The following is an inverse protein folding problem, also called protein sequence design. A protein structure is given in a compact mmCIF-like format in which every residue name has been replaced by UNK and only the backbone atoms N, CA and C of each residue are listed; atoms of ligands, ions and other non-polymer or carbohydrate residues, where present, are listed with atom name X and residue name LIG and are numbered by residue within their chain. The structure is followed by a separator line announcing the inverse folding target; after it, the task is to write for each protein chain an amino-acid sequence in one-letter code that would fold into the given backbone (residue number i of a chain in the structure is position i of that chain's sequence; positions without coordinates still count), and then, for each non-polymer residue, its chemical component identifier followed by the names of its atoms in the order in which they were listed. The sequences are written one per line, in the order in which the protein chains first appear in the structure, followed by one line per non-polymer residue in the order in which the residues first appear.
data_IF_933283957358
#
_entry.id   IF_933283957358
#
_cell.length_a   1.000
_cell.length_b   1.000
_cell.length_c   1.000
_cell.angle_alpha   90.00
_cell.angle_beta   90.00
_cell.angle_gamma   90.00
#
_symmetry.space_group_name_H-M   'P 1'
#
loop_
_entity.id
_entity.type
_entity.pdbx_description
1 polymer ?
#
# COMPACT_ATOMS: atom_id res chain seq x y z
N UNK A 1 -10.05 6.32 -0.21
CA UNK A 1 -8.73 6.04 -0.69
C UNK A 1 -8.35 4.56 0.03
N UNK A 2 -8.15 4.82 1.81
CA UNK A 2 -7.73 4.68 2.74
C UNK A 2 -8.21 2.85 2.85
N UNK A 3 -9.27 2.48 2.09
CA UNK A 3 -10.45 1.46 2.38
C UNK A 3 -9.32 0.76 0.94
N UNK A 4 -9.80 1.54 -0.13
CA UNK A 4 -9.51 0.80 -1.23
C UNK A 4 -7.61 -0.06 -1.53
N UNK A 5 -6.87 0.98 -0.56
CA UNK A 5 -6.07 0.41 -0.66
C UNK A 5 -5.68 -1.20 0.13
N UNK A 6 -5.92 -1.24 1.47
CA UNK A 6 -6.35 -2.08 1.80
C UNK A 6 -6.99 -3.40 1.30
N UNK A 7 -7.79 -3.20 0.56
CA UNK A 7 -8.67 -4.00 -0.10
C UNK A 7 -7.47 -4.39 -1.49
N UNK A 8 -7.30 -3.75 -1.98
CA UNK A 8 -5.79 -3.62 -3.03
C UNK A 8 -4.78 -4.82 -2.51
N UNK A 9 -4.61 -4.61 -1.24
CA UNK A 9 -3.49 -5.74 -0.57
C UNK A 9 -4.20 -6.91 -0.20
N UNK A 10 -5.25 -6.74 0.21
CA UNK A 10 -6.34 -8.12 0.82
C UNK A 10 -6.09 -9.09 -0.69
N UNK A 11 -6.40 -8.21 -1.48
CA UNK A 11 -6.59 -9.35 -3.01
C UNK A 11 -5.51 -9.27 -3.15
N UNK A 12 -4.31 -8.84 -3.74
CA UNK A 12 -3.27 -8.98 -4.71
C UNK A 12 -1.81 -9.28 -3.52
N UNK A 13 -2.02 -9.23 -2.25
CA UNK A 13 -0.94 -9.30 -1.33
C UNK A 13 0.26 -8.31 -1.36
N UNK A 14 1.47 -8.12 -0.81
CA UNK A 14 2.39 -6.91 -1.17
C UNK A 14 2.77 -6.75 -2.70
N UNK A 15 2.76 -5.42 -2.48
CA UNK A 15 3.20 -4.45 -3.80
C UNK A 15 4.25 -3.75 -3.80
N UNK A 16 4.49 -3.15 -5.19
CA UNK A 16 5.21 -2.03 -4.69
C UNK A 16 3.99 -0.72 -4.90
N UNK A 17 4.57 0.22 -3.86
CA UNK A 17 4.43 1.84 -4.15
C UNK A 17 3.47 2.21 -5.53
N UNK A 18 4.61 1.99 -7.19
CA UNK A 18 4.16 2.22 -8.03
C UNK A 18 2.96 1.08 -9.13
N UNK A 19 2.89 0.20 -8.64
CA UNK A 19 2.13 -0.44 -8.65
C UNK A 19 0.58 -0.31 -8.13
N UNK A 20 0.82 -0.27 -6.85
CA UNK A 20 -0.10 0.07 -6.14
C UNK A 20 -0.99 1.68 -6.61
N UNK A 21 -0.24 2.73 -7.14
CA UNK A 21 -0.98 3.71 -7.69
C UNK A 21 -1.33 3.10 -8.93
N UNK A 22 -1.12 2.33 -9.51
CA UNK A 22 -1.41 2.09 -11.32
C UNK A 22 -2.92 1.54 -10.84
N UNK A 23 -2.71 0.40 -9.85
CA UNK A 23 -4.52 0.23 -9.12
C UNK A 23 -5.05 0.68 -9.02
N UNK A 24 -4.70 1.94 -8.51
CA UNK A 24 -5.94 2.65 -7.94
C UNK A 24 -6.43 3.96 -8.75
N UNK A 25 -5.14 3.86 -9.49
CA UNK A 25 -6.24 4.61 -11.02
C UNK A 25 -6.93 4.28 -11.89
N UNK A 26 -6.87 2.90 -11.65
CA UNK A 26 -7.59 1.98 -13.06
C UNK A 26 -9.16 1.99 -12.39
N UNK A 27 -9.27 2.42 -10.90
CA UNK A 27 -10.11 2.47 -9.93
C UNK A 27 -11.11 3.61 -9.67
N UNK A 28 -10.27 4.53 -9.73
CA UNK A 28 -10.67 6.22 -8.97
C UNK A 28 -10.13 7.32 -10.13
N UNK A 29 -9.55 6.78 -10.98
CA UNK A 29 -9.04 7.82 -11.85
C UNK A 29 -7.57 8.34 -11.65
N UNK A 30 -7.47 9.97 -11.86
CA UNK A 30 -6.42 10.83 -11.39
C UNK A 30 -5.72 10.50 -10.28
N UNK A 31 -5.48 9.39 -9.90
CA UNK A 31 -4.36 9.20 -8.28
C UNK A 31 -3.06 10.06 -8.16
N UNK A 32 -2.69 11.24 -7.41
CA UNK A 32 -1.24 11.47 -7.45
C UNK A 32 -0.28 10.78 -6.28
N UNK A 33 0.89 10.73 -6.70
CA UNK A 33 1.57 9.89 -5.47
C UNK A 33 1.83 10.44 -4.42
N UNK A 34 1.72 12.15 -3.93
CA UNK A 34 1.64 12.84 -3.20
C UNK A 34 0.12 12.01 -2.06
N UNK A 35 -0.98 12.32 -2.95
CA UNK A 35 -1.93 11.77 -2.19
C UNK A 35 -1.94 10.14 -1.55
N UNK A 36 -1.25 9.23 -2.55
CA UNK A 36 -1.08 7.70 -2.27
C UNK A 36 -0.10 7.70 -1.25
N UNK A 37 1.10 8.74 -1.15
CA UNK A 37 2.22 8.83 0.22
C UNK A 37 0.86 9.68 1.75
N UNK A 38 0.35 10.10 1.68
CA UNK A 38 -0.27 10.83 2.60
C UNK A 38 -1.20 9.95 3.01
N UNK A 39 -1.92 9.27 2.00
CA UNK A 39 -2.22 8.07 2.74
C UNK A 39 -2.24 6.45 3.35
N UNK A 40 -0.82 6.53 3.00
CA UNK A 40 0.15 5.14 3.64
C UNK A 40 0.95 5.95 4.56
N UNK A 41 1.06 6.98 5.13
CA UNK A 41 1.60 7.61 6.16
C UNK A 41 0.64 7.41 7.24
N UNK A 42 -0.57 8.18 6.84
CA UNK A 42 -1.86 7.73 7.79
C UNK A 42 -1.91 6.16 8.41
N UNK A 43 -1.65 5.02 7.30
CA UNK A 43 -2.40 3.81 7.31
C UNK A 43 -0.88 2.90 8.38
N UNK A 44 0.34 3.67 7.87
CA UNK A 44 1.73 3.73 8.58
C UNK A 44 1.72 3.60 10.02
N UNK A 45 0.96 4.92 10.24
CA UNK A 45 1.18 4.70 11.77
C UNK A 45 -0.12 4.35 12.51
N UNK A 46 -1.02 4.26 12.15
CA UNK A 46 -2.51 3.79 12.03
C UNK A 46 -1.88 2.17 12.53
N UNK A 47 -0.87 1.62 12.16
CA UNK A 47 -0.21 0.17 12.30
C UNK A 47 -0.96 -1.04 11.48
N UNK A 48 -1.70 -0.85 10.27
CA UNK A 48 -2.40 -1.37 9.44
C UNK A 48 -1.56 -1.98 8.49
N UNK A 49 -0.49 -1.07 7.64
CA UNK A 49 0.77 -1.39 7.07
C UNK A 49 1.55 -0.87 7.08
N UNK A 50 2.91 -1.68 6.74
CA UNK A 50 4.52 -1.30 6.24
C UNK A 50 4.59 -0.83 5.10
N UNK A 51 5.45 -0.25 5.02
CA UNK A 51 6.07 0.63 3.94
C UNK A 51 7.65 0.10 3.83
N UNK A 52 8.33 -0.55 3.69
CA UNK A 52 9.69 -0.54 3.38
C UNK A 52 10.38 -0.19 2.55
N UNK A 53 11.63 0.11 2.13
CA UNK A 53 12.39 0.52 0.78
C UNK A 53 12.92 -1.12 -0.15
N UNK A 54 12.72 -1.13 -0.99
CA UNK A 54 13.20 -2.03 -2.00
C UNK A 54 14.67 -1.55 -2.36
N UNK A 55 14.85 -0.85 -3.49
CA UNK A 55 15.59 0.15 -4.02
C UNK A 55 15.25 1.57 -4.42
N UNK A 56 16.59 2.49 -4.80
CA UNK A 56 16.39 3.67 -4.77
C UNK A 56 14.77 4.20 -5.90
N UNK A 57 14.28 4.52 -4.96
CA UNK A 57 13.00 5.36 -5.35
C UNK A 57 11.66 4.17 -5.59
N UNK A 58 11.97 2.81 -5.15
CA UNK A 58 10.86 2.27 -5.05
C UNK A 58 10.41 1.38 -3.97
N UNK A 59 9.53 1.46 -3.38
CA UNK A 59 9.11 0.69 -1.70
C UNK A 59 8.03 -0.33 -2.16
N UNK A 60 7.98 -1.13 -1.32
CA UNK A 60 7.35 -2.50 -1.18
C UNK A 60 5.94 -1.90 0.21
N UNK A 61 4.76 -1.45 -0.07
CA UNK A 61 3.94 -1.82 0.77
C UNK A 61 3.10 -3.33 1.38
N UNK A 62 2.74 -3.89 2.52
CA UNK A 62 2.22 -4.70 2.82
C UNK A 62 1.17 -4.47 4.02
N UNK A 63 0.28 -5.20 4.24
CA UNK A 63 -0.74 -5.31 5.64
C UNK A 63 0.50 -5.89 6.26
N UNK A 64 0.37 -5.05 7.69
CA UNK A 64 0.65 -6.18 8.79
C UNK A 64 0.29 -7.04 9.65
N UNK A 65 -1.58 -6.87 9.30
CA UNK A 65 -2.56 -8.07 9.94
C UNK A 65 -2.37 -9.66 8.96
N UNK A 66 -1.87 -9.85 8.55
CA UNK A 66 -1.97 -11.15 8.62
C UNK A 66 -0.51 -11.83 9.60
N UNK A 67 -0.12 -11.94 10.44
CA UNK A 67 0.94 -12.77 11.30
C UNK A 67 0.21 -13.93 11.24
N UNK A 68 0.58 -14.82 9.89
CA UNK A 68 1.08 -16.31 10.41
C UNK A 68 1.98 -16.71 11.57
N UNK A 69 1.26 -16.52 12.29
CA UNK A 69 1.61 -17.17 13.88
C UNK A 69 1.59 -18.67 12.96
N UNK A 70 2.70 -19.71 13.23
CA UNK A 70 3.73 -20.18 12.24
C UNK A 70 4.41 -19.74 11.35
N UNK A 71 5.59 -19.72 10.90
CA UNK A 71 6.54 -21.01 11.44
C UNK A 71 7.66 -20.42 12.94
#
# INVERSE_FOLDING_TARGET
MSLSIVEILEKKGPMTDIDLLKDLRSNFGEVSFRELNRELMKLELAGILRVSRLTKGKRQVELTGKKSIID
#
